data_IF_065639446769
#
_entry.id   IF_065639446769
#
_cell.length_a   1.000
_cell.length_b   1.000
_cell.length_c   1.000
_cell.angle_alpha   90.00
_cell.angle_beta   90.00
_cell.angle_gamma   90.00
#
_symmetry.space_group_name_H-M   'P 1'
#
loop_
_entity.id
_entity.type
_entity.pdbx_description
1 polymer ?
#
# COMPACT_ATOMS: atom_id res chain seq x y z
N UNK A 1 13.08 -14.32 22.90
CA UNK A 1 13.98 -14.17 23.33
C UNK A 1 13.63 -12.74 24.29
N UNK A 2 13.70 -13.25 25.86
CA UNK A 2 13.56 -11.82 26.58
C UNK A 2 14.91 -10.72 26.13
N UNK A 3 14.73 -9.79 25.68
CA UNK A 3 15.10 -8.61 25.29
C UNK A 3 15.57 -8.04 26.71
N UNK A 4 16.96 -8.28 27.51
CA UNK A 4 16.84 -7.79 28.64
C UNK A 4 16.39 -6.54 29.05
N UNK A 5 16.33 -5.81 30.01
CA UNK A 5 15.74 -4.68 30.59
C UNK A 5 17.14 -4.07 30.21
N UNK A 6 18.24 -4.24 30.16
CA UNK A 6 19.53 -3.62 30.44
C UNK A 6 20.43 -3.60 28.54
N UNK A 7 19.79 -4.69 27.96
CA UNK A 7 19.36 -4.47 26.17
C UNK A 7 18.85 -3.21 25.80
N UNK A 8 17.06 -3.48 26.51
CA UNK A 8 16.26 -2.24 25.90
C UNK A 8 16.66 -0.60 26.45
N UNK A 9 17.44 -0.75 27.46
CA UNK A 9 17.90 0.53 27.82
C UNK A 9 19.05 1.32 27.00
N UNK A 10 19.90 0.06 26.80
CA UNK A 10 21.17 0.30 25.76
C UNK A 10 21.03 0.47 24.20
N UNK A 11 19.76 -0.16 23.68
CA UNK A 11 18.96 0.43 22.59
C UNK A 11 18.94 2.39 22.67
N UNK A 12 17.60 2.42 23.53
CA UNK A 12 17.36 3.58 23.85
C UNK A 12 18.39 4.71 23.89
N UNK A 13 19.46 4.26 24.70
CA UNK A 13 20.67 5.58 24.84
C UNK A 13 21.12 5.69 23.20
N UNK A 14 21.95 4.19 22.35
CA UNK A 14 22.35 4.60 21.49
C UNK A 14 21.50 5.17 20.50
N UNK A 15 19.88 4.64 19.99
CA UNK A 15 19.34 5.69 19.39
C UNK A 15 19.20 7.15 19.95
N UNK A 16 19.31 7.67 20.53
CA UNK A 16 19.38 9.07 20.93
C UNK A 16 20.78 9.70 21.00
N UNK A 17 22.00 8.90 21.21
CA UNK A 17 23.26 9.55 20.71
C UNK A 17 23.28 9.89 19.17
N UNK A 18 22.56 8.72 18.56
CA UNK A 18 22.89 8.95 16.56
C UNK A 18 22.03 9.80 16.32
N UNK A 19 20.99 10.62 17.45
CA UNK A 19 20.04 11.50 17.17
C UNK A 19 20.49 12.75 17.69
N UNK A 20 21.93 12.83 18.04
CA UNK A 20 22.65 14.43 18.60
C UNK A 20 21.93 14.63 19.80
N UNK A 21 21.25 13.78 20.63
CA UNK A 21 20.86 14.51 22.17
C UNK A 21 22.17 14.79 22.74
N UNK A 22 21.93 15.43 23.68
CA UNK A 22 23.16 16.01 24.73
C UNK A 22 23.57 14.62 25.61
N UNK A 23 24.35 14.21 25.72
CA UNK A 23 25.03 13.18 26.40
C UNK A 23 24.24 12.88 28.26
N UNK A 24 24.20 13.99 28.57
CA UNK A 24 23.56 14.20 29.73
C UNK A 24 22.23 13.96 30.05
N UNK A 25 21.65 14.56 29.25
CA UNK A 25 20.07 13.90 28.83
C UNK A 25 20.19 11.98 28.51
N UNK A 26 21.09 11.93 27.97
CA UNK A 26 20.92 10.26 27.19
C UNK A 26 21.32 9.45 28.41
N UNK A 27 22.50 9.89 29.66
CA UNK A 27 22.27 9.39 30.70
C UNK A 27 21.15 9.06 31.57
N UNK A 28 20.62 10.39 31.82
CA UNK A 28 19.74 10.50 32.53
C UNK A 28 18.17 10.01 32.01
N UNK A 29 18.07 9.81 30.20
CA UNK A 29 17.31 8.92 30.21
C UNK A 29 17.27 7.23 30.20
N UNK A 30 18.35 6.95 30.50
CA UNK A 30 19.22 5.14 30.73
C UNK A 30 18.36 5.14 32.13
N UNK A 31 18.94 6.09 33.21
CA UNK A 31 19.03 5.88 34.46
C UNK A 31 17.33 5.97 34.75
N UNK A 32 16.53 6.82 34.62
CA UNK A 32 14.85 6.58 34.41
C UNK A 32 14.22 5.70 34.01
N UNK A 33 14.41 5.03 32.30
CA UNK A 33 13.84 4.04 31.95
C UNK A 33 13.94 2.36 33.13
N UNK A 34 15.50 2.78 33.49
CA UNK A 34 16.16 1.72 34.42
C UNK A 34 15.00 1.82 35.96
N UNK A 35 15.16 2.98 36.22
CA UNK A 35 14.27 2.75 37.81
C UNK A 35 12.77 2.71 37.37
N UNK A 36 12.18 3.09 36.19
CA UNK A 36 10.53 2.77 35.68
C UNK A 36 10.22 1.23 35.47
N UNK A 37 11.28 0.91 34.60
CA UNK A 37 11.13 -1.05 34.98
C UNK A 37 11.48 -1.42 36.17
N UNK A 38 12.02 -1.31 37.16
CA UNK A 38 12.23 -1.46 38.06
C UNK A 38 10.81 -1.69 39.43
N UNK A 39 10.28 -0.86 38.81
CA UNK A 39 8.74 -0.32 40.16
C UNK A 39 7.39 -0.80 38.94
N UNK A 40 7.68 -1.09 37.50
CA UNK A 40 6.16 -2.35 37.10
C UNK A 40 5.32 -0.97 36.97
N UNK A 41 5.25 0.71 36.82
CA UNK A 41 4.05 1.40 37.24
C UNK A 41 3.81 1.87 35.14
N UNK A 42 2.59 1.50 35.03
CA UNK A 42 1.82 1.93 33.69
C UNK A 42 1.40 3.16 33.73
N UNK A 43 1.62 3.35 32.09
CA UNK A 43 1.14 4.93 31.78
C UNK A 43 -0.41 5.27 31.51
N UNK A 44 -1.12 5.52 31.99
CA UNK A 44 -2.87 5.90 31.47
C UNK A 44 -2.61 6.96 30.77
N UNK A 45 -3.62 6.65 29.66
CA UNK A 45 -3.65 7.58 28.34
C UNK A 45 -5.45 8.08 27.84
N UNK A 46 -6.14 7.07 28.31
CA UNK A 46 -7.42 7.18 27.16
C UNK A 46 -8.91 7.00 28.31
N UNK A 47 -9.66 7.94 28.28
CA UNK A 47 -10.98 8.06 28.28
C UNK A 47 -11.54 8.81 27.15
N UNK A 48 -12.90 7.98 26.97
CA UNK A 48 -13.63 8.15 25.41
C UNK A 48 -13.90 9.35 24.47
N UNK A 49 -13.33 10.22 24.81
CA UNK A 49 -13.69 11.55 23.80
C UNK A 49 -11.89 12.17 23.98
N UNK A 50 -12.09 12.37 22.84
CA UNK A 50 -11.11 13.11 21.84
C UNK A 50 -11.28 13.10 20.49
N UNK A 51 -11.47 14.36 19.80
CA UNK A 51 -11.70 14.69 19.09
C UNK A 51 -10.50 15.13 18.43
N UNK A 52 -10.06 14.78 17.22
CA UNK A 52 -8.78 15.21 16.45
C UNK A 52 -8.63 16.56 15.94
N UNK A 53 -9.35 17.81 16.72
CA UNK A 53 -9.16 19.31 16.50
C UNK A 53 -8.48 20.02 17.16
N UNK A 54 -7.61 19.62 18.29
CA UNK A 54 -6.54 20.73 18.70
C UNK A 54 -5.61 19.87 19.63
N UNK A 55 -4.44 19.96 18.79
CA UNK A 55 -3.35 18.89 18.98
C UNK A 55 -2.56 19.34 20.59
N UNK A 56 -2.95 20.55 20.85
CA UNK A 56 -3.30 21.42 22.39
C UNK A 56 -3.47 20.96 23.31
N UNK A 57 -5.02 20.18 23.06
CA UNK A 57 -5.98 19.70 24.25
C UNK A 57 -5.23 18.36 24.33
N UNK A 58 -5.13 17.47 23.36
CA UNK A 58 -4.78 16.16 23.99
C UNK A 58 -3.42 16.08 24.56
N UNK A 59 -2.37 16.85 24.46
CA UNK A 59 -1.42 17.06 24.90
C UNK A 59 -1.70 17.69 26.28
N UNK A 60 -2.42 18.84 26.71
CA UNK A 60 -2.59 19.22 27.71
C UNK A 60 -3.79 18.19 28.72
N UNK A 61 -3.87 17.51 27.99
CA UNK A 61 -4.89 16.23 28.76
C UNK A 61 -4.15 15.03 29.27
N UNK A 62 -2.76 14.98 28.70
CA UNK A 62 -1.39 14.03 28.92
C UNK A 62 -1.04 14.78 30.02
N UNK A 63 -0.39 15.79 30.32
CA UNK A 63 0.27 16.45 30.95
C UNK A 63 -0.18 16.50 32.43
N UNK A 64 -1.85 16.63 32.44
CA UNK A 64 -2.63 16.60 33.41
C UNK A 64 -2.49 15.60 34.00
N UNK A 65 -2.80 14.43 33.11
CA UNK A 65 -3.05 13.39 33.66
C UNK A 65 -1.94 12.34 34.18
N UNK A 66 -0.72 12.84 33.86
CA UNK A 66 0.34 11.96 33.95
C UNK A 66 1.29 13.22 35.05
N UNK A 67 1.24 14.41 35.86
CA UNK A 67 1.64 14.69 36.69
C UNK A 67 2.67 14.07 37.68
N UNK A 68 2.08 13.02 38.02
CA UNK A 68 3.08 11.92 38.83
C UNK A 68 4.76 11.39 37.87
N UNK A 69 4.42 11.91 36.73
CA UNK A 69 5.67 11.62 35.98
C UNK A 69 6.80 12.70 36.00
N UNK A 70 7.94 12.65 36.24
CA UNK A 70 9.07 13.84 35.91
C UNK A 70 8.65 15.06 34.81
N UNK A 71 9.09 15.96 35.45
CA UNK A 71 8.79 17.00 34.37
C UNK A 71 9.73 17.04 32.87
N UNK A 72 11.01 15.97 33.66
CA UNK A 72 11.86 16.05 32.38
C UNK A 72 11.42 14.96 31.51
N UNK A 73 10.95 13.79 31.80
CA UNK A 73 10.71 12.61 30.82
C UNK A 73 8.86 13.31 30.12
N UNK A 74 8.49 13.86 30.67
CA UNK A 74 6.88 14.45 30.41
C UNK A 74 7.02 15.59 29.48
N UNK A 75 8.45 16.24 29.43
CA UNK A 75 8.37 17.28 28.45
C UNK A 75 8.75 16.46 27.44
N UNK A 76 10.04 15.45 27.45
CA UNK A 76 10.29 14.56 26.41
C UNK A 76 8.90 13.99 25.81
N UNK A 77 8.12 13.14 26.48
CA UNK A 77 6.85 12.96 25.36
C UNK A 77 6.29 13.63 24.80
N UNK A 78 6.34 15.05 25.28
CA UNK A 78 5.40 15.71 24.76
C UNK A 78 5.99 16.12 23.08
N UNK A 79 7.53 16.40 23.54
CA UNK A 79 8.05 16.53 22.26
C UNK A 79 7.75 15.74 20.90
N UNK A 80 7.99 14.12 21.48
CA UNK A 80 7.56 13.40 20.31
C UNK A 80 5.91 13.45 20.37
N UNK A 81 5.26 13.53 20.65
CA UNK A 81 4.11 13.83 20.72
C UNK A 81 3.56 14.81 19.43
N UNK A 82 4.21 16.01 20.04
CA UNK A 82 4.07 17.50 18.54
C UNK A 82 4.95 16.49 17.15
N UNK A 83 6.06 15.92 17.51
CA UNK A 83 6.59 15.60 16.55
C UNK A 83 4.85 14.95 15.37
N UNK A 84 4.74 13.91 16.15
CA UNK A 84 4.16 12.59 15.75
C UNK A 84 2.97 13.28 14.65
N UNK A 85 2.24 14.51 15.75
CA UNK A 85 0.72 15.67 15.45
C UNK A 85 0.96 16.25 14.15
N UNK A 86 2.15 16.78 14.13
CA UNK A 86 3.10 17.82 12.76
C UNK A 86 3.62 17.20 11.63
N UNK A 87 3.51 15.54 11.66
CA UNK A 87 3.46 14.46 10.77
C UNK A 87 2.32 14.00 10.32
N UNK A 88 1.42 14.34 11.08
CA UNK A 88 -0.70 14.08 11.09
C UNK A 88 -0.12 12.42 11.37
N UNK A 89 0.35 12.08 12.50
CA UNK A 89 0.23 10.44 12.88
C UNK A 89 0.08 10.79 14.55
N UNK A 90 -0.37 9.25 14.88
CA UNK A 90 -0.42 9.25 15.78
C UNK A 90 0.17 8.58 16.62
N UNK A 91 0.97 9.61 17.64
CA UNK A 91 1.34 8.97 18.54
C UNK A 91 1.78 7.83 19.44
N UNK A 92 2.15 6.64 19.63
CA UNK A 92 2.63 5.41 20.15
C UNK A 92 3.28 5.12 20.99
N UNK A 93 3.78 5.30 22.35
CA UNK A 93 4.78 5.48 23.26
C UNK A 93 5.20 4.11 23.15
N UNK A 94 4.63 2.81 23.63
CA UNK A 94 4.81 1.40 23.76
C UNK A 94 3.74 0.41 23.14
N UNK A 95 3.99 -0.77 23.74
CA UNK A 95 2.95 -2.14 23.30
C UNK A 95 1.49 -1.87 23.84
N UNK A 96 0.96 -1.25 25.24
CA UNK A 96 -0.17 -0.95 25.93
C UNK A 96 -0.66 0.13 25.37
N UNK A 97 -0.24 0.86 24.87
CA UNK A 97 -0.50 2.35 24.09
C UNK A 97 -1.25 1.72 22.49
N UNK A 98 -0.59 0.58 22.11
CA UNK A 98 -0.70 0.28 20.49
C UNK A 98 -2.03 -0.84 20.92
N UNK A 99 -1.76 -1.27 21.85
CA UNK A 99 -3.81 -2.06 22.13
C UNK A 99 -4.61 -1.30 22.43
N UNK A 100 -4.44 -0.33 22.94
CA UNK A 100 -5.24 0.62 23.16
C UNK A 100 -6.24 1.35 22.03
N UNK A 101 -4.76 2.06 21.67
CA UNK A 101 -5.24 2.41 20.03
C UNK A 101 -6.00 1.51 18.82
N UNK A 102 -5.50 0.13 18.80
CA UNK A 102 -6.02 -0.89 18.35
C UNK A 102 -7.29 -1.37 18.49
N UNK A 103 -7.92 -0.76 19.69
CA UNK A 103 -8.99 -1.34 20.35
C UNK A 103 -9.39 -2.61 21.19
N UNK A 104 -7.97 -3.16 21.72
CA UNK A 104 -7.33 -3.90 22.60
C UNK A 104 -6.82 -4.07 23.58
N UNK A 105 -6.91 -4.72 24.56
CA UNK A 105 -5.66 -4.61 25.37
C UNK A 105 -4.21 -5.54 25.11
N UNK A 106 -3.61 -5.15 26.13
CA UNK A 106 -2.35 -5.40 25.93
C UNK A 106 -2.18 -7.58 25.97
N UNK A 107 -2.44 -8.20 26.26
CA UNK A 107 -2.96 -9.18 26.54
C UNK A 107 -3.19 -9.79 25.22
N UNK A 108 -3.71 -9.82 24.86
CA UNK A 108 -4.55 -9.96 23.19
C UNK A 108 -3.88 -9.71 22.21
N UNK A 109 -3.63 -8.35 22.31
CA UNK A 109 -2.62 -7.93 21.47
C UNK A 109 -1.72 -9.03 20.99
N UNK A 110 -0.89 -9.17 22.51
CA UNK A 110 0.38 -10.03 22.05
C UNK A 110 -0.13 -11.21 21.86
N UNK A 111 -0.76 -12.16 22.52
CA UNK A 111 -1.50 -13.82 22.46
C UNK A 111 -1.85 -13.38 20.62
N UNK A 112 -2.52 -12.43 19.75
CA UNK A 112 -2.77 -12.19 18.08
C UNK A 112 -1.60 -12.28 17.86
N UNK A 113 -0.47 -12.07 18.08
CA UNK A 113 1.39 -11.47 17.57
C UNK A 113 1.79 -13.06 17.30
N UNK A 114 1.41 -13.55 19.00
CA UNK A 114 2.28 -15.01 19.41
C UNK A 114 1.65 -16.31 18.27
N UNK A 115 0.25 -16.12 18.35
CA UNK A 115 -1.02 -16.45 17.51
C UNK A 115 -1.01 -16.36 15.92
N UNK A 116 0.00 -15.46 15.56
CA UNK A 116 -0.31 -14.72 14.04
C UNK A 116 -0.78 -15.93 12.95
N UNK A 117 0.16 -16.93 13.10
CA UNK A 117 -0.27 -17.80 11.66
C UNK A 117 -1.94 -18.17 11.89
N UNK A 118 -2.26 -18.44 13.02
CA UNK A 118 -3.78 -19.17 13.29
C UNK A 118 -4.68 -17.95 12.71
N UNK A 119 -4.28 -16.56 12.50
CA UNK A 119 -5.16 -15.63 11.88
C UNK A 119 -5.00 -15.19 10.36
N UNK A 120 -4.28 -16.17 9.58
CA UNK A 120 -4.24 -16.52 8.27
C UNK A 120 -4.79 -17.28 7.34
N UNK A 121 -5.50 -17.35 6.46
CA UNK A 121 -5.58 -18.44 5.85
C UNK A 121 -5.20 -18.29 4.47
N UNK A 122 -4.56 -19.52 3.56
CA UNK A 122 -4.18 -19.80 2.66
C UNK A 122 -4.71 -19.98 1.71
N UNK A 123 -5.01 -19.73 -0.10
CA UNK A 123 -5.93 -20.20 -0.82
C UNK A 123 -5.44 -19.97 -2.37
N UNK A 124 -5.61 -20.61 -3.50
CA UNK A 124 -4.73 -20.47 -5.05
C UNK A 124 -5.93 -19.79 -5.72
N UNK A 125 -5.62 -18.69 -6.76
CA UNK A 125 -6.60 -17.82 -7.76
C UNK A 125 -5.30 -18.51 -8.74
N UNK A 126 -6.20 -18.45 -10.09
CA UNK A 126 -6.02 -18.58 -11.40
C UNK A 126 -5.37 -17.75 -11.58
N UNK A 127 -3.99 -17.72 -12.30
CA UNK A 127 -3.25 -16.50 -13.36
C UNK A 127 -3.85 -16.47 -14.27
N UNK A 128 -3.91 -15.23 -15.00
CA UNK A 128 -4.66 -15.10 -16.41
C UNK A 128 -3.54 -16.02 -17.22
N UNK A 129 -2.28 -16.34 -17.17
CA UNK A 129 -1.43 -17.12 -18.36
C UNK A 129 -0.89 -18.45 -17.56
N UNK A 130 -1.96 -18.89 -16.90
CA UNK A 130 -1.67 -19.88 -16.59
C UNK A 130 -0.95 -20.12 -14.80
N UNK A 131 -1.31 -20.99 -14.53
CA UNK A 131 -0.46 -20.93 -12.81
C UNK A 131 -1.24 -20.81 -12.13
N UNK A 132 -1.10 -20.54 -10.77
CA UNK A 132 -1.39 -20.47 -9.73
C UNK A 132 -1.44 -19.35 -8.79
N UNK A 133 -2.16 -17.95 -8.34
CA UNK A 133 -1.41 -17.52 -7.34
C UNK A 133 -2.02 -17.45 -6.03
N UNK A 134 -0.86 -17.75 -5.14
CA UNK A 134 -0.94 -18.07 -3.72
C UNK A 134 -1.41 -16.84 -2.80
N UNK A 135 -2.94 -17.03 -2.14
CA UNK A 135 -3.22 -15.46 -1.43
C UNK A 135 -2.86 -16.00 0.27
N UNK A 136 -2.36 -15.13 1.02
CA UNK A 136 -2.46 -15.16 2.59
C UNK A 136 -3.56 -14.14 3.17
N UNK A 137 -4.79 -14.36 3.22
CA UNK A 137 -5.59 -13.14 3.69
C UNK A 137 -5.57 -13.57 5.06
N UNK A 138 -5.64 -11.95 5.80
CA UNK A 138 -6.49 -12.05 7.08
C UNK A 138 -7.29 -12.70 7.13
N UNK A 139 -8.13 -13.50 8.69
CA UNK A 139 -9.47 -13.83 8.73
C UNK A 139 -9.88 -12.37 9.55
N UNK A 140 -10.94 -12.31 9.64
CA UNK A 140 -11.99 -10.95 9.76
C UNK A 140 -11.12 -10.24 10.98
N UNK A 141 -10.87 -10.63 12.55
CA UNK A 141 -10.36 -9.83 13.27
C UNK A 141 -9.32 -9.39 13.19
N UNK A 142 -8.17 -10.09 12.77
CA UNK A 142 -6.69 -9.30 12.26
C UNK A 142 -7.18 -8.33 10.76
N UNK A 143 -7.77 -8.65 9.88
CA UNK A 143 -8.76 -7.68 8.66
C UNK A 143 -8.71 -6.28 9.50
N UNK A 144 -9.65 -6.70 10.64
CA UNK A 144 -9.83 -5.14 10.92
C UNK A 144 -8.90 -4.52 11.46
N UNK A 145 -7.90 -5.14 12.53
CA UNK A 145 -6.55 -4.35 12.80
C UNK A 145 -5.82 -3.74 11.83
N UNK A 146 -5.88 -4.57 11.04
CA UNK A 146 -5.02 -3.87 9.97
C UNK A 146 -6.04 -3.35 9.05
N UNK A 147 -6.85 -2.88 8.75
CA UNK A 147 -7.56 -1.64 8.51
C UNK A 147 -7.72 -0.53 9.19
N UNK A 148 -7.57 -0.86 10.61
CA UNK A 148 -7.11 0.60 11.36
C UNK A 148 -5.95 1.06 11.14
N UNK A 149 -5.03 0.05 11.02
CA UNK A 149 -3.53 0.37 10.80
C UNK A 149 -3.30 1.07 9.23
N UNK A 150 -3.84 0.91 8.23
CA UNK A 150 -4.14 1.63 7.50
C UNK A 150 -4.42 2.94 7.28
N UNK A 151 -5.41 2.73 7.66
CA UNK A 151 -6.70 4.03 7.92
C UNK A 151 -5.89 5.37 8.51
N UNK A 152 -5.50 4.52 10.04
CA UNK A 152 -5.24 5.62 10.70
C UNK A 152 -3.32 6.33 11.12
N UNK A 153 -2.42 4.86 10.37
CA UNK A 153 -1.38 5.22 10.09
C UNK A 153 -0.80 5.43 8.75
N UNK A 154 -0.86 4.50 7.95
CA UNK A 154 -0.35 4.36 6.79
C UNK A 154 -0.82 5.26 5.46
N UNK A 155 -2.37 5.63 5.16
CA UNK A 155 -2.96 6.30 4.20
C UNK A 155 -2.41 8.14 5.05
N UNK A 156 -1.67 7.85 5.86
CA UNK A 156 -1.27 9.42 5.98
C UNK A 156 0.31 9.74 5.77
N UNK A 157 0.86 8.73 5.57
CA UNK A 157 2.06 8.68 4.96
C UNK A 157 2.17 8.88 3.28
N UNK A 158 3.10 10.15 3.23
CA UNK A 158 3.23 10.69 1.57
C UNK A 158 4.06 9.07 0.70
N UNK A 159 2.88 9.33 -0.12
CA UNK A 159 4.16 8.25 -1.60
C UNK A 159 4.04 9.37 -2.51
N UNK A 160 4.86 8.33 -3.24
CA UNK A 160 5.45 9.75 -4.41
C UNK A 160 4.72 9.50 -5.44
N UNK A 161 3.84 10.54 -5.90
CA UNK A 161 3.05 10.77 -7.34
C UNK A 161 3.34 9.99 -8.72
N UNK A 162 4.26 9.08 -9.13
CA UNK A 162 4.47 8.61 -9.67
C UNK A 162 3.60 6.66 -9.63
N UNK A 163 3.88 6.92 -8.49
CA UNK A 163 3.06 5.87 -7.76
C UNK A 163 1.49 5.91 -8.36
N UNK A 164 1.01 4.37 -9.45
CA UNK A 164 -0.40 5.09 -9.02
C UNK A 164 -1.46 3.59 -8.46
N UNK A 165 -0.69 2.66 -8.33
CA UNK A 165 -1.19 1.11 -7.91
C UNK A 165 -1.61 1.48 -6.27
N UNK A 166 -2.75 0.87 -5.95
CA UNK A 166 -3.62 0.99 -4.83
C UNK A 166 -3.23 2.26 -3.47
N UNK A 167 -3.76 3.34 -4.77
CA UNK A 167 -3.84 4.67 -4.30
C UNK A 167 -5.42 5.04 -4.69
N UNK A 168 -5.87 6.20 -3.56
CA UNK A 168 -7.20 6.57 -3.83
C UNK A 168 -6.85 7.08 -4.96
N UNK A 169 -8.06 7.65 -5.87
CA UNK A 169 -8.19 8.67 -6.93
C UNK A 169 -7.23 8.70 -8.14
N UNK A 170 -6.28 7.05 -7.83
CA UNK A 170 -5.62 6.70 -8.74
C UNK A 170 -6.26 5.50 -9.60
N UNK A 171 -5.80 5.41 -10.72
CA UNK A 171 -6.34 3.99 -11.61
C UNK A 171 -5.79 3.89 -12.48
N UNK A 172 -5.82 2.54 -13.53
CA UNK A 172 -4.83 2.03 -14.84
C UNK A 172 -4.78 3.40 -15.63
N UNK A 173 -5.27 4.28 -15.67
CA UNK A 173 -6.07 5.39 -17.05
C UNK A 173 -4.68 6.27 -16.32
N UNK A 174 -4.98 6.60 -15.17
CA UNK A 174 -4.62 7.75 -14.43
C UNK A 174 -2.36 7.14 -14.87
N UNK A 175 -2.06 6.05 -14.28
CA UNK A 175 -0.74 5.41 -15.01
C UNK A 175 -0.56 5.39 -16.36
N UNK A 176 -1.45 4.98 -17.09
CA UNK A 176 -1.11 5.05 -18.36
C UNK A 176 -1.17 6.92 -19.13
N UNK A 177 -2.01 7.65 -18.64
CA UNK A 177 -1.75 8.76 -19.36
C UNK A 177 -0.64 9.65 -19.34
N UNK A 178 0.33 9.45 -18.68
CA UNK A 178 1.54 9.66 -18.93
C UNK A 178 2.75 9.32 -20.11
N UNK A 179 2.06 8.50 -20.52
CA UNK A 179 2.43 7.72 -21.41
C UNK A 179 1.99 7.23 -23.04
N UNK A 180 1.62 8.03 -23.03
CA UNK A 180 0.35 8.33 -24.39
C UNK A 180 1.13 9.12 -25.43
N UNK A 181 1.17 8.61 -26.52
CA UNK A 181 1.74 8.58 -27.89
C UNK A 181 2.96 8.64 -27.80
N UNK A 182 3.89 7.92 -27.29
CA UNK A 182 5.37 8.24 -27.08
C UNK A 182 5.55 7.21 -28.31
N UNK A 183 7.30 7.06 -28.38
CA UNK A 183 7.52 6.58 -29.75
C UNK A 183 8.08 5.30 -29.50
N UNK A 184 8.39 5.23 -28.00
CA UNK A 184 8.72 4.07 -27.08
C UNK A 184 8.09 3.75 -26.27
N UNK A 185 7.56 2.39 -25.53
CA UNK A 185 7.56 2.37 -23.64
C UNK A 185 7.94 0.86 -23.80
N UNK A 186 8.95 0.63 -22.39
CA UNK A 186 9.49 0.01 -21.80
C UNK A 186 8.69 -0.56 -20.42
N UNK A 187 8.27 -1.85 -20.31
CA UNK A 187 7.51 -2.62 -19.56
C UNK A 187 8.44 -3.41 -18.43
N UNK A 188 9.11 -3.02 -17.53
CA UNK A 188 9.43 -3.87 -16.34
C UNK A 188 8.45 -4.27 -15.43
N UNK A 189 8.61 -5.31 -14.94
CA UNK A 189 7.46 -5.70 -13.73
C UNK A 189 8.59 -6.29 -12.60
N UNK A 190 8.53 -5.79 -11.19
CA UNK A 190 9.09 -6.46 -9.83
C UNK A 190 8.80 -7.74 -9.65
N UNK A 191 9.72 -9.25 -9.68
CA UNK A 191 9.12 -10.30 -9.57
C UNK A 191 9.16 -10.51 -7.84
N UNK A 192 7.94 -11.35 -7.77
CA UNK A 192 7.53 -11.35 -6.31
C UNK A 192 7.77 -10.31 -5.37
N UNK A 193 7.10 -9.37 -6.13
CA UNK A 193 6.73 -7.91 -5.24
C UNK A 193 6.54 -8.08 -4.10
N UNK A 194 5.38 -8.71 -3.60
CA UNK A 194 4.92 -8.71 -2.01
C UNK A 194 6.01 -9.22 -0.98
N UNK A 195 6.38 -11.03 -1.48
CA UNK A 195 6.97 -11.76 -0.77
C UNK A 195 8.48 -11.08 -0.79
N UNK A 196 8.98 -10.33 -1.31
CA UNK A 196 10.40 -9.23 -1.78
C UNK A 196 10.54 -8.24 -0.63
N UNK A 197 9.70 -8.03 0.03
CA UNK A 197 9.27 -7.35 1.06
C UNK A 197 9.58 -8.02 2.75
N UNK A 198 10.64 -7.87 2.76
CA UNK A 198 10.74 -8.98 4.48
C UNK A 198 10.38 -8.09 5.61
N UNK A 199 10.18 -8.52 6.17
CA UNK A 199 10.24 -8.03 7.96
C UNK A 199 10.64 -6.77 8.09
N UNK A 200 12.41 -7.03 7.85
CA UNK A 200 12.84 -6.04 8.47
C UNK A 200 13.29 -4.34 7.62
N UNK A 201 12.49 -4.61 6.22
CA UNK A 201 11.81 -3.82 5.74
C UNK A 201 10.83 -2.85 6.30
N UNK A 202 9.74 -3.55 6.32
CA UNK A 202 8.37 -3.25 6.94
C UNK A 202 8.88 -2.72 8.50
N UNK A 203 9.21 -3.26 9.28
CA UNK A 203 10.17 -2.71 10.39
C UNK A 203 10.85 -1.22 10.52
N UNK A 204 11.68 -1.12 8.97
CA UNK A 204 11.89 0.29 9.00
C UNK A 204 11.43 0.95 8.29
N UNK A 205 10.62 0.95 8.02
CA UNK A 205 9.31 2.19 7.55
C UNK A 205 8.52 2.41 8.87
N UNK A 206 8.18 1.51 9.92
CA UNK A 206 7.68 2.26 11.06
C UNK A 206 8.54 2.77 11.72
N UNK A 207 9.81 2.57 11.38
CA UNK A 207 11.14 2.93 12.56
C UNK A 207 11.16 4.27 11.98
N UNK A 208 11.35 4.24 10.79
CA UNK A 208 11.65 6.22 10.00
C UNK A 208 10.17 6.86 10.03
N UNK A 209 8.78 6.30 10.39
CA UNK A 209 7.77 6.98 10.57
C UNK A 209 7.94 8.31 12.14
N UNK A 210 8.82 7.46 13.16
CA UNK A 210 8.97 7.73 14.70
C UNK A 210 9.09 6.80 15.40
N UNK A 211 7.85 5.41 15.13
CA UNK A 211 7.27 4.46 16.54
C UNK A 211 8.74 4.12 17.38
N UNK A 212 8.31 3.92 18.31
CA UNK A 212 9.67 2.96 18.87
C UNK A 212 9.75 1.77 18.94
N UNK A 213 10.95 1.14 19.32
CA UNK A 213 11.37 -0.23 18.91
C UNK A 213 10.07 -1.44 18.70
N UNK A 214 9.70 -1.04 20.33
CA UNK A 214 8.47 -2.22 20.55
C UNK A 214 7.23 -2.11 19.69
N UNK A 215 6.75 -0.85 19.51
CA UNK A 215 5.65 -0.84 18.95
C UNK A 215 5.49 -0.78 17.27
N UNK A 216 6.76 -0.67 16.60
CA UNK A 216 7.13 -0.78 14.93
C UNK A 216 7.49 -2.07 15.08
N UNK A 217 8.01 -3.21 15.89
CA UNK A 217 8.14 -4.58 15.81
C UNK A 217 6.52 -5.25 15.74
N UNK A 218 5.93 -4.54 16.79
CA UNK A 218 4.77 -5.06 16.86
C UNK A 218 3.31 -4.84 15.63
N UNK A 219 3.37 -3.60 15.49
CA UNK A 219 3.32 -3.44 13.86
C UNK A 219 3.70 -3.96 12.80
N UNK A 220 5.00 -4.60 12.46
CA UNK A 220 5.68 -5.51 11.43
C UNK A 220 5.13 -6.74 11.71
N UNK A 221 4.55 -7.40 13.23
CA UNK A 221 4.12 -8.47 13.47
C UNK A 221 2.79 -8.19 12.82
N UNK A 222 1.81 -7.39 13.10
CA UNK A 222 0.29 -7.47 12.90
C UNK A 222 0.63 -7.06 11.22
N UNK A 223 1.74 -6.97 10.48
CA UNK A 223 1.41 -6.29 9.11
C UNK A 223 2.18 -7.11 8.28
N UNK A 224 2.65 -8.65 8.39
CA UNK A 224 3.31 -9.30 8.08
C UNK A 224 3.05 -10.71 8.32
N UNK A 225 3.05 -11.85 7.35
CA UNK A 225 3.10 -12.85 7.62
C UNK A 225 4.00 -13.75 6.62
N UNK A 226 4.72 -14.87 8.16
CA UNK A 226 6.04 -15.33 7.39
C UNK A 226 7.55 -14.78 7.60
N UNK A 227 7.12 -13.66 7.92
CA UNK A 227 8.14 -12.59 8.03
C UNK A 227 8.42 -11.45 6.31
N UNK A 228 7.21 -11.88 5.71
CA UNK A 228 7.36 -11.08 5.10
C UNK A 228 6.16 -10.27 4.38
N UNK A 229 5.77 -9.66 3.35
CA UNK A 229 4.21 -8.78 3.10
C UNK A 229 3.44 -9.77 2.54
N UNK A 230 2.10 -10.23 2.93
CA UNK A 230 1.30 -11.35 2.49
C UNK A 230 0.12 -10.96 1.37
N UNK A 231 -0.03 -11.45 0.46
CA UNK A 231 -0.50 -11.06 -1.10
C UNK A 231 -2.44 -11.17 -0.38
N UNK A 232 -2.48 -10.19 0.66
CA UNK A 232 -4.59 -10.58 0.68
C UNK A 232 -4.58 -9.20 1.79
N UNK A 233 -3.68 -9.10 2.26
CA UNK A 233 -3.81 -7.95 3.92
C UNK A 233 -4.08 -6.22 3.38
N UNK A 234 -4.91 -5.93 4.12
CA UNK A 234 -5.40 -4.96 3.79
C UNK A 234 -4.29 -3.50 4.16
N UNK A 235 -2.94 -3.84 4.86
CA UNK A 235 -1.37 -2.72 4.93
C UNK A 235 -0.69 -2.99 3.59
N UNK A 236 -0.88 -4.53 3.30
CA UNK A 236 0.51 -5.08 1.97
C UNK A 236 0.81 -3.81 0.87
N UNK A 237 -0.85 -3.29 0.49
CA UNK A 237 -0.54 -2.42 -0.77
C UNK A 237 0.15 -1.37 -0.56
N UNK A 238 -0.22 -0.68 0.85
CA UNK A 238 0.52 0.83 0.96
C UNK A 238 1.43 0.21 1.51
N UNK A 239 1.91 -0.13 2.27
CA UNK A 239 3.00 -0.85 2.49
C UNK A 239 3.98 -1.11 1.49
N UNK A 240 3.69 -1.75 0.59
CA UNK A 240 4.38 -1.78 -0.57
C UNK A 240 5.01 -0.36 -1.11
N UNK A 241 3.97 0.20 -1.66
CA UNK A 241 3.91 1.66 -1.77
C UNK A 241 5.47 2.87 -1.24
N UNK A 242 5.14 2.58 0.07
CA UNK A 242 5.51 3.61 1.13
C UNK A 242 7.28 2.43 0.98
N UNK A 243 8.09 1.42 1.00
CA UNK A 243 8.99 0.57 0.33
C UNK A 243 9.63 0.74 -0.49
N UNK A 244 8.78 1.29 -1.73
CA UNK A 244 9.40 1.49 -3.00
C UNK A 244 9.74 2.67 -3.38
N UNK A 245 9.46 3.76 -2.44
CA UNK A 245 9.43 5.62 -2.59
C UNK A 245 10.54 5.54 -2.93
N UNK A 246 11.75 4.97 -2.34
CA UNK A 246 13.04 4.96 -2.85
C UNK A 246 13.57 5.38 -4.10
N UNK A 247 13.39 3.94 -4.85
CA UNK A 247 13.72 3.49 -5.61
C UNK A 247 12.26 4.69 -6.69
N UNK A 248 11.28 5.20 -6.08
CA UNK A 248 10.35 6.07 -7.58
C UNK A 248 11.28 7.30 -7.39
N UNK A 249 11.64 7.80 -6.34
CA UNK A 249 12.33 9.43 -6.48
C UNK A 249 13.52 9.31 -7.30
N UNK A 250 14.46 7.91 -7.16
CA UNK A 250 15.28 8.22 -7.97
C UNK A 250 14.95 7.76 -9.53
N UNK A 251 14.01 7.11 -9.81
CA UNK A 251 13.74 7.26 -11.37
C UNK A 251 12.78 8.42 -11.99
N UNK A 252 12.10 8.93 -10.79
CA UNK A 252 11.71 10.31 -11.08
C UNK A 252 12.72 11.55 -11.49
N UNK A 253 13.53 11.74 -10.64
CA UNK A 253 14.53 12.40 -10.74
C UNK A 253 15.29 12.34 -12.25
N UNK A 254 15.66 10.52 -12.41
CA UNK A 254 16.20 10.29 -13.96
C UNK A 254 15.54 10.86 -14.73
N UNK A 255 14.09 10.68 -14.70
CA UNK A 255 13.58 11.08 -15.74
C UNK A 255 13.31 12.36 -16.26
N UNK A 256 13.45 12.67 -15.16
CA UNK A 256 13.69 14.72 -15.33
C UNK A 256 14.64 15.06 -15.95
N UNK A 257 15.39 14.70 -15.86
CA UNK A 257 17.25 14.81 -15.99
C UNK A 257 17.44 14.25 -17.72
N UNK A 258 16.79 13.05 -18.32
CA UNK A 258 17.07 12.60 -19.35
C UNK A 258 15.77 12.82 -20.59
N UNK A 259 14.72 13.41 -19.90
CA UNK A 259 13.25 13.78 -20.90
C UNK A 259 12.75 12.18 -21.22
N UNK A 260 12.13 11.63 -20.17
CA UNK A 260 11.04 10.44 -20.27
C UNK A 260 10.22 10.13 -18.98
N UNK A 261 9.58 9.59 -19.06
CA UNK A 261 8.28 9.34 -18.16
C UNK A 261 8.13 8.08 -17.67
N UNK A 262 7.83 7.74 -16.24
CA UNK A 262 8.13 7.11 -15.46
C UNK A 262 6.83 7.10 -14.64
N UNK A 263 6.04 5.82 -14.43
CA UNK A 263 5.09 5.39 -13.77
C UNK A 263 5.18 4.12 -13.08
N UNK A 264 4.23 3.97 -12.01
CA UNK A 264 4.49 2.25 -11.55
C UNK A 264 3.25 2.16 -11.01
N UNK A 265 2.64 0.97 -11.11
CA UNK A 265 1.27 0.45 -10.88
C UNK A 265 1.69 -0.44 -9.76
N UNK A 266 1.41 -1.16 -8.89
CA UNK A 266 2.31 -1.80 -7.81
C UNK A 266 3.41 -2.26 -8.67
N UNK A 267 3.74 -3.52 -9.16
CA UNK A 267 4.78 -4.33 -9.46
C UNK A 267 5.10 -3.66 -10.95
N UNK A 268 4.31 -3.57 -11.58
CA UNK A 268 4.45 -2.97 -13.03
C UNK A 268 5.36 -1.71 -13.38
N UNK A 269 6.07 -1.52 -13.79
CA UNK A 269 6.92 -0.10 -13.91
C UNK A 269 6.47 -0.12 -15.99
N UNK A 270 6.60 1.52 -15.42
CA UNK A 270 6.64 1.75 -16.75
C UNK A 270 7.72 3.17 -17.43
N UNK A 271 8.07 3.05 -18.24
CA UNK A 271 9.44 3.98 -18.64
C UNK A 271 8.64 4.42 -20.19
N UNK A 272 8.78 5.24 -20.55
CA UNK A 272 8.35 5.85 -22.02
C UNK A 272 9.28 7.31 -22.63
N UNK A 273 10.05 7.22 -23.59
CA UNK A 273 10.10 8.49 -24.43
C UNK A 273 10.08 8.46 -26.17
N UNK A 274 10.25 9.95 -26.10
CA UNK A 274 10.06 10.16 -27.82
C UNK A 274 11.70 9.82 -28.59
N UNK A 275 12.37 9.14 -27.90
CA UNK A 275 13.85 8.83 -28.36
C UNK A 275 13.65 7.46 -28.83
N UNK A 276 13.40 6.76 -30.11
CA UNK A 276 13.80 5.43 -30.43
C UNK A 276 14.78 4.61 -29.62
N UNK A 277 15.62 5.36 -29.77
CA UNK A 277 16.95 3.72 -29.20
C UNK A 277 16.84 4.47 -27.64
N UNK A 278 15.67 4.04 -26.78
CA UNK A 278 15.48 4.56 -25.64
C UNK A 278 15.33 2.85 -24.41
N UNK A 279 15.79 2.03 -25.33
CA UNK A 279 15.75 0.76 -24.90
C UNK A 279 17.15 0.79 -24.35
N UNK A 280 18.07 1.42 -24.79
CA UNK A 280 19.27 1.19 -24.52
C UNK A 280 19.58 1.69 -22.66
N UNK A 281 19.03 1.63 -21.90
CA UNK A 281 18.51 2.26 -20.69
C UNK A 281 18.50 1.33 -19.63
N UNK A 282 17.42 0.33 -20.33
CA UNK A 282 17.32 -0.87 -19.87
C UNK A 282 18.16 -1.66 -18.45
N UNK A 283 19.55 -1.79 -19.03
CA UNK A 283 20.23 -2.23 -17.92
C UNK A 283 20.93 -1.17 -17.18
N UNK A 284 20.15 0.12 -17.07
CA UNK A 284 20.70 1.32 -15.72
C UNK A 284 19.20 1.15 -15.02
N UNK A 285 18.25 1.01 -15.50
CA UNK A 285 16.91 0.91 -14.90
C UNK A 285 17.09 -0.55 -14.17
N UNK A 286 17.61 -1.71 -14.25
CA UNK A 286 17.45 -2.92 -13.26
C UNK A 286 18.27 -3.03 -12.34
N UNK A 287 19.74 -2.20 -12.81
CA UNK A 287 20.74 -1.85 -11.49
C UNK A 287 19.89 -1.01 -10.87
N UNK A 288 18.89 0.00 -10.78
CA UNK A 288 18.49 0.88 -9.86
C UNK A 288 17.26 -0.14 -9.01
N UNK A 289 16.05 -0.81 -9.69
CA UNK A 289 15.61 -1.69 -9.43
C UNK A 289 16.52 -2.53 -8.35
N UNK A 290 17.38 -2.99 -8.53
CA UNK A 290 18.39 -4.17 -7.84
C UNK A 290 19.03 -3.46 -6.52
N UNK A 291 20.08 -2.52 -6.74
CA UNK A 291 19.84 -1.53 -5.86
C UNK A 291 19.29 -1.26 -4.82
N UNK A 292 18.02 -1.06 -4.77
CA UNK A 292 16.73 -0.90 -4.12
C UNK A 292 16.40 -1.84 -3.46
N UNK A 293 16.77 -3.19 -3.76
CA UNK A 293 16.65 -4.67 -3.37
C UNK A 293 15.14 -5.62 -3.75
N UNK A 294 14.99 -5.10 -5.08
CA UNK A 294 14.36 -5.63 -5.88
C UNK A 294 14.79 -6.51 -6.90
N UNK A 295 14.20 -7.49 -7.19
CA UNK A 295 14.57 -8.67 -8.25
C UNK A 295 13.79 -8.82 -9.85
N UNK A 296 13.91 -8.28 -10.94
CA UNK A 296 13.21 -7.72 -11.97
C UNK A 296 13.10 -9.25 -12.55
N UNK A 297 11.09 -9.14 -13.21
CA UNK A 297 11.32 -10.29 -13.29
C UNK A 297 11.51 -10.24 -15.10
N UNK A 298 12.26 -10.65 -15.47
CA UNK A 298 13.19 -10.57 -17.22
C UNK A 298 12.32 -11.54 -18.12
N UNK A 299 11.35 -12.36 -17.96
CA UNK A 299 10.11 -12.80 -18.90
C UNK A 299 9.25 -11.57 -19.00
N UNK A 300 9.17 -10.73 -18.53
CA UNK A 300 7.99 -9.72 -18.34
C UNK A 300 8.55 -8.49 -18.82
N UNK A 301 9.71 -8.39 -18.93
CA UNK A 301 10.27 -7.34 -19.92
C UNK A 301 9.81 -6.96 -21.16
N UNK A 302 9.08 -5.92 -21.86
CA UNK A 302 8.46 -5.48 -22.91
C UNK A 302 8.95 -4.36 -23.21
N UNK A 303 8.90 -4.49 -24.66
CA UNK A 303 9.42 -2.98 -25.57
C UNK A 303 7.77 -3.33 -26.73
N UNK A 304 7.64 -1.46 -26.47
CA UNK A 304 6.04 -1.57 -27.01
C UNK A 304 6.66 -0.09 -28.23
N UNK A 305 6.45 -0.23 -29.64
CA UNK A 305 6.81 0.54 -30.20
C UNK A 305 5.69 1.39 -31.06
N UNK A 306 5.87 2.44 -31.01
CA UNK A 306 4.54 3.54 -31.75
C UNK A 306 4.13 2.37 -32.49
N UNK A 307 4.81 1.92 -33.93
CA UNK A 307 4.08 1.24 -34.96
C UNK A 307 3.64 -0.22 -34.70
N UNK A 308 3.67 -0.73 -33.51
CA UNK A 308 2.56 -1.62 -33.27
C UNK A 308 1.98 -0.77 -32.04
N UNK A 309 1.16 -2.21 -30.91
CA UNK A 309 -0.13 -1.94 -30.09
C UNK A 309 0.71 -2.06 -29.18
N UNK A 310 0.42 -0.15 -28.66
CA UNK A 310 1.08 -0.30 -27.26
C UNK A 310 0.10 0.12 -25.63
N UNK A 311 0.35 -0.92 -25.33
CA UNK A 311 -0.59 -1.30 -23.80
C UNK A 311 0.28 -1.20 -22.81
N UNK A 312 -0.47 -0.68 -22.02
CA UNK A 312 0.12 -0.42 -20.23
C UNK A 312 -1.17 -0.54 -19.33
N UNK A 313 -1.14 -1.12 -18.41
CA UNK A 313 -2.28 -1.77 -17.52
C UNK A 313 -3.42 -1.91 -18.03
N UNK A 314 -3.24 -2.40 -19.44
CA UNK A 314 -4.51 -3.19 -19.51
C UNK A 314 -5.13 -2.38 -20.88
N UNK A 315 -4.81 -1.44 -21.18
CA UNK A 315 -5.38 0.25 -21.57
C UNK A 315 -4.31 0.46 -22.73
N UNK A 316 -4.75 0.66 -23.82
CA UNK A 316 -4.11 1.26 -25.31
C UNK A 316 -3.51 2.56 -25.28
N UNK A 317 -2.63 3.13 -25.93
CA UNK A 317 -1.67 4.62 -25.07
C UNK A 317 -1.27 5.32 -26.22
N UNK A 318 -1.37 4.27 -27.79
CA UNK A 318 -0.45 4.99 -28.87
C UNK A 318 -0.95 6.28 -29.29
N UNK A 319 -2.03 6.59 -28.76
CA UNK A 319 -2.46 8.55 -29.63
C UNK A 319 -3.29 9.14 -28.23
N UNK A 320 -4.00 8.10 -28.05
CA UNK A 320 -5.31 8.45 -26.55
C UNK A 320 -5.20 7.23 -26.17
N UNK A 321 -5.60 7.33 -24.72
CA UNK A 321 -6.14 6.38 -23.82
C UNK A 321 -7.32 5.33 -24.19
N UNK A 322 -7.59 4.19 -25.00
CA UNK A 322 -8.69 3.74 -24.78
C UNK A 322 -8.81 2.27 -24.59
N UNK A 323 -9.81 1.07 -25.03
CA UNK A 323 -9.73 0.25 -24.46
C UNK A 323 -9.75 -0.45 -26.05
N UNK A 324 -9.29 -1.98 -25.25
CA UNK A 324 -8.78 -2.84 -27.00
C UNK A 324 -10.51 -3.16 -27.97
N UNK A 325 -9.79 -2.73 -28.91
CA UNK A 325 -10.69 -2.64 -30.25
C UNK A 325 -11.31 -3.76 -30.22
N UNK A 326 -11.30 -5.15 -29.71
CA UNK A 326 -12.24 -6.20 -29.88
C UNK A 326 -12.96 -6.54 -28.68
N UNK A 327 -12.46 -6.02 -27.21
CA UNK A 327 -12.96 -5.82 -26.27
C UNK A 327 -14.26 -5.07 -26.86
N UNK A 328 -14.28 -3.69 -26.87
CA UNK A 328 -15.33 -2.97 -27.78
C UNK A 328 -16.30 -3.24 -28.64
N UNK A 329 -16.06 -4.25 -29.39
CA UNK A 329 -16.22 -4.82 -30.82
C UNK A 329 -17.58 -6.29 -30.23
N UNK A 330 -16.50 -6.72 -29.29
CA UNK A 330 -17.37 -7.84 -28.57
C UNK A 330 -18.60 -7.32 -27.75
N UNK A 331 -18.29 -6.50 -26.74
CA UNK A 331 -19.52 -5.86 -25.83
C UNK A 331 -20.37 -5.25 -26.87
N UNK A 332 -20.42 -4.54 -27.91
CA UNK A 332 -21.23 -3.49 -28.81
C UNK A 332 -22.29 -5.03 -29.84
N UNK A 333 -21.20 -6.10 -29.80
CA UNK A 333 -21.83 -7.40 -30.60
C UNK A 333 -22.82 -7.91 -29.40
N UNK A 334 -22.91 -8.16 -27.96
CA UNK A 334 -23.25 -9.08 -27.04
C UNK A 334 -24.45 -8.04 -26.97
N UNK A 335 -24.70 -6.96 -26.64
CA UNK A 335 -25.87 -5.59 -26.65
C UNK A 335 -26.73 -5.54 -27.74
N UNK A 336 -25.85 -5.96 -28.69
CA UNK A 336 -26.77 -5.71 -30.08
C UNK A 336 -27.72 -6.92 -30.25
N UNK A 337 -27.31 -8.24 -30.01
CA UNK A 337 -27.70 -9.31 -29.93
C UNK A 337 -29.04 -9.59 -28.88
N UNK A 338 -28.32 -9.33 -27.69
CA UNK A 338 -29.41 -8.79 -26.56
C UNK A 338 -30.92 -7.78 -27.04
N UNK A 339 -30.25 -6.78 -27.75
CA UNK A 339 -31.59 -6.02 -27.99
C UNK A 339 -32.55 -6.67 -29.12
N UNK A 340 -31.90 -7.84 -29.48
CA UNK A 340 -32.56 -8.49 -31.02
C UNK A 340 -33.64 -9.60 -29.96
N UNK A 341 -32.66 -9.65 -28.81
CA UNK A 341 -34.26 -11.35 -28.25
C UNK A 341 -33.01 -12.12 -27.60
N UNK A 342 -31.90 -12.22 -27.74
CA UNK A 342 -30.96 -13.04 -28.59
C UNK A 342 -30.03 -13.09 -26.83
N UNK A 343 -30.84 -13.38 -25.57
CA UNK A 343 -30.62 -12.93 -24.19
C UNK A 343 -29.91 -14.70 -23.77
N UNK A 344 -30.33 -15.27 -23.92
CA UNK A 344 -30.05 -16.99 -23.42
C UNK A 344 -28.85 -17.47 -24.00
N UNK A 345 -28.78 -17.47 -25.15
CA UNK A 345 -27.71 -17.60 -26.06
C UNK A 345 -26.16 -16.56 -25.59
N UNK A 346 -26.82 -15.28 -25.62
CA UNK A 346 -25.58 -14.34 -25.01
C UNK A 346 -25.40 -15.28 -23.53
N UNK A 347 -25.84 -15.72 -22.69
CA UNK A 347 -25.66 -15.82 -21.38
C UNK A 347 -24.99 -17.43 -21.69
N UNK A 348 -25.03 -17.70 -22.37
CA UNK A 348 -24.32 -19.18 -22.78
C UNK A 348 -22.45 -19.00 -23.33
N UNK A 349 -23.05 -18.49 -24.34
CA UNK A 349 -21.21 -17.75 -24.24
C UNK A 349 -20.65 -17.19 -23.73
N UNK A 350 -21.06 -16.23 -22.62
CA UNK A 350 -20.60 -15.36 -21.57
C UNK A 350 -20.24 -16.51 -20.43
N UNK A 351 -20.55 -17.78 -20.33
CA UNK A 351 -20.32 -18.69 -19.73
C UNK A 351 -21.30 -18.47 -18.35
N UNK A 352 -22.17 -18.02 -18.36
CA UNK A 352 -23.17 -17.52 -16.84
C UNK A 352 -24.29 -18.04 -17.14
N UNK A 353 -24.62 -18.87 -16.48
CA UNK A 353 -26.31 -19.56 -16.40
C UNK A 353 -27.69 -18.54 -15.57
N UNK A 354 -26.93 -17.40 -14.68
CA UNK A 354 -27.29 -16.70 -13.71
C UNK A 354 -27.60 -15.25 -14.92
N UNK A 355 -29.02 -14.59 -15.03
CA UNK A 355 -29.39 -13.72 -15.59
C UNK A 355 -28.66 -12.47 -14.91
N UNK A 356 -28.85 -12.19 -13.53
CA UNK A 356 -28.40 -11.10 -12.91
C UNK A 356 -26.70 -10.82 -12.79
N UNK A 357 -26.27 -12.35 -12.68
CA UNK A 357 -25.28 -12.19 -13.04
C UNK A 357 -23.85 -12.08 -14.22
N UNK A 358 -24.92 -12.56 -15.44
CA UNK A 358 -24.61 -12.02 -16.65
C UNK A 358 -24.66 -10.06 -17.05
N UNK A 359 -26.08 -9.70 -16.65
CA UNK A 359 -25.96 -8.40 -16.25
C UNK A 359 -25.09 -7.67 -15.62
N UNK A 360 -24.48 -7.92 -14.16
CA UNK A 360 -23.96 -7.32 -13.49
C UNK A 360 -22.22 -7.47 -13.97
N UNK A 361 -22.05 -8.43 -14.51
CA UNK A 361 -21.18 -8.50 -15.40
C UNK A 361 -21.02 -7.59 -16.59
N UNK A 362 -22.03 -7.83 -17.72
CA UNK A 362 -21.70 -6.73 -18.75
C UNK A 362 -21.60 -5.70 -18.51
N UNK A 363 -22.24 -5.46 -17.47
CA UNK A 363 -22.46 -3.52 -16.74
C UNK A 363 -21.45 -3.39 -16.66
N UNK A 364 -20.25 -4.43 -15.79
CA UNK A 364 -19.02 -4.15 -15.26
C UNK A 364 -18.20 -3.91 -16.22
N UNK A 365 -17.95 -4.25 -17.20
CA UNK A 365 -17.14 -4.73 -18.42
C UNK A 365 -17.57 -2.86 -19.48
N UNK A 366 -18.99 -2.82 -19.25
CA UNK A 366 -19.78 -1.20 -19.86
C UNK A 366 -18.53 -0.38 -19.02
N UNK A 367 -18.71 -0.19 -17.67
CA UNK A 367 -18.39 0.75 -16.64
C UNK A 367 -16.63 0.87 -17.18
N UNK A 368 -16.10 -0.27 -17.01
CA UNK A 368 -14.47 -0.17 -17.52
C UNK A 368 -14.79 0.47 -18.45
N UNK A 369 -15.09 0.31 -19.53
CA UNK A 369 -14.91 1.03 -21.07
C UNK A 369 -15.02 2.62 -20.50
N UNK A 370 -16.11 3.06 -19.91
CA UNK A 370 -16.75 4.16 -19.98
C UNK A 370 -15.74 5.14 -18.98
N UNK A 371 -15.01 4.45 -17.91
CA UNK A 371 -13.69 4.91 -17.11
C UNK A 371 -12.73 4.90 -18.14
N UNK A 372 -12.37 4.47 -19.08
CA UNK A 372 -11.46 4.62 -19.90
C UNK A 372 -11.54 5.40 -20.87
N UNK A 373 -12.88 5.05 -21.76
CA UNK A 373 -12.60 6.29 -22.92
C UNK A 373 -14.64 6.51 -22.96
N UNK A 374 -15.10 7.72 -21.83
CA UNK A 374 -16.41 8.17 -21.73
C UNK A 374 -17.07 8.10 -23.04
N UNK A 375 -16.68 8.55 -24.05
CA UNK A 375 -17.73 8.24 -24.97
C UNK A 375 -18.08 6.97 -25.42
N UNK A 376 -17.50 5.98 -25.33
CA UNK A 376 -17.77 4.68 -26.16
C UNK A 376 -18.64 4.19 -25.02
N UNK A 377 -17.78 4.93 -24.07
CA UNK A 377 -18.41 3.60 -22.69
C UNK A 377 -19.97 4.23 -23.07
N UNK A 378 -20.57 5.33 -22.79
CA UNK A 378 -22.22 6.07 -22.78
C UNK A 378 -22.53 5.49 -24.16
N UNK A 379 -21.81 4.86 -25.36
CA UNK A 379 -22.73 4.85 -26.30
C UNK A 379 -22.72 3.20 -25.87
N UNK A 380 -22.30 2.29 -24.99
CA UNK A 380 -22.63 1.02 -25.06
C UNK A 380 -23.82 0.73 -23.58
N UNK A 381 -23.37 2.09 -22.88
CA UNK A 381 -24.36 2.16 -21.46
C UNK A 381 -25.76 2.44 -21.90
N UNK A 382 -25.89 3.34 -23.15
CA UNK A 382 -27.39 3.38 -23.38
C UNK A 382 -27.83 2.25 -24.03
N UNK A 383 -27.02 1.72 -25.05
CA UNK A 383 -27.61 0.68 -25.71
C UNK A 383 -28.12 -0.73 -24.57
N UNK A 384 -27.23 -0.86 -23.19
CA UNK A 384 -27.70 -1.45 -22.46
C UNK A 384 -28.75 -1.59 -21.55
N UNK A 385 -29.05 -0.07 -21.81
CA UNK A 385 -30.55 -0.27 -20.35
C UNK A 385 -32.00 0.18 -21.45
N UNK A 386 -31.92 0.17 -22.71
CA UNK A 386 -32.32 -0.49 -24.01
C UNK A 386 -32.68 -1.68 -24.16
N UNK A 387 -32.05 -2.80 -23.42
CA UNK A 387 -32.31 -4.29 -23.46
C UNK A 387 -33.40 -4.80 -22.50
N UNK A 388 -34.25 -5.09 -23.08
CA UNK A 388 -35.92 -5.64 -22.26
C UNK A 388 -35.37 -6.60 -21.78
N UNK A 389 -34.64 -6.89 -20.64
CA UNK A 389 -34.17 -8.17 -20.00
C UNK A 389 -35.83 -8.81 -19.05
N UNK A 390 -35.53 -10.01 -19.17
CA UNK A 390 -36.89 -10.72 -18.51
C UNK A 390 -36.83 -10.75 -16.95
N UNK A 391 -38.29 -11.11 -16.52
CA UNK A 391 -38.76 -10.98 -15.25
C UNK A 391 -38.00 -12.04 -14.17
#
# INVERSE_FOLDING_TARGET
MECSHEEFVSNLVEINQRAGTAPELIDLLGAYTRLCLKRSKEIEFYSDSLTLSTNKAAIRKFISQNRHIDPRSLSFLVSYAEMMLDRNLPFIFNIAHLARFLDLDKENLLRLIQNKESYYHSFYIPKSHGGKRHICAPKAELKAIQKGILTEILEKVFVHPCANGFRRGRSIVSNAQNHVGQEIIIKMDIKDFFPSITFARVKGVYLDLGYPEGTAEALTELSTYKGRLPMGAPTSPYLSNIVSSRMDRRFAGLAQKMDFHYSRYADDLAFSSNDPTFNRWIPFFRHIIEDEGFEVNEKKVAIARKGGRQKLTGVVVNRKINTQRDEYKRLRAVIHNCLNGDIQEQMKRWGVSELDRFKNSLRGRISFVRMVNREKGNKLLSGFERISWPA
#
